data_IF_694150471245
#
_entry.id   IF_694150471245
#
_cell.length_a   1.000
_cell.length_b   1.000
_cell.length_c   1.000
_cell.angle_alpha   90.00
_cell.angle_beta   90.00
_cell.angle_gamma   90.00
#
_symmetry.space_group_name_H-M   'P 1'
#
loop_
_entity.id
_entity.type
_entity.pdbx_description
1 polymer ?
#
# COMPACT_ATOMS: atom_id res chain seq x y z
N UNK A 1 20.63 -1.50 4.63
CA UNK A 1 18.96 -1.02 4.21
C UNK A 1 18.25 -1.45 3.22
N UNK A 2 17.22 -2.12 3.74
CA UNK A 2 16.78 -2.89 2.69
C UNK A 2 14.92 -2.53 1.95
N UNK A 3 15.10 -2.70 0.67
CA UNK A 3 13.68 -1.93 0.15
C UNK A 3 12.49 -3.18 0.48
N UNK A 4 11.06 -2.61 0.58
CA UNK A 4 10.08 -3.44 1.50
C UNK A 4 8.58 -3.38 1.06
N UNK A 5 8.50 -1.92 0.15
CA UNK A 5 7.39 -1.14 -0.30
C UNK A 5 7.55 -0.72 -1.68
N UNK A 6 6.36 -0.48 -2.69
CA UNK A 6 6.59 0.04 -4.33
C UNK A 6 7.61 0.67 -4.35
N UNK A 7 7.84 1.03 -5.47
CA UNK A 7 9.08 1.45 -6.95
C UNK A 7 8.84 3.17 -6.09
N UNK A 8 10.38 3.30 -5.20
CA UNK A 8 10.47 4.33 -5.06
C UNK A 8 10.08 4.92 -4.49
N UNK A 9 9.70 4.05 -2.85
CA UNK A 9 9.86 4.44 -1.66
C UNK A 9 11.28 4.35 -0.83
N UNK A 10 11.64 4.99 -0.48
CA UNK A 10 13.00 4.87 0.65
C UNK A 10 13.17 3.28 1.15
N UNK A 11 14.49 3.08 1.75
CA UNK A 11 14.73 1.97 2.03
C UNK A 11 14.27 2.05 3.37
N UNK A 12 14.26 0.83 4.25
CA UNK A 12 14.09 1.13 5.50
C UNK A 12 15.78 0.54 5.93
N UNK A 13 15.41 0.44 7.25
CA UNK A 13 16.43 -0.07 8.31
C UNK A 13 16.90 -1.47 8.32
N UNK A 14 17.80 -1.88 8.13
CA UNK A 14 18.18 -3.40 8.31
C UNK A 14 17.76 -4.47 9.05
N UNK A 15 17.73 -3.89 10.12
CA UNK A 15 17.18 -4.82 11.24
C UNK A 15 15.33 -3.95 11.84
N UNK A 16 14.84 -2.92 10.85
CA UNK A 16 13.60 -2.30 10.98
C UNK A 16 12.70 -3.49 11.41
N UNK A 17 12.54 -4.08 10.91
CA UNK A 17 11.42 -5.33 10.50
C UNK A 17 11.54 -6.45 11.83
N UNK A 18 13.13 -6.92 12.57
CA UNK A 18 12.88 -7.81 13.49
C UNK A 18 12.49 -7.15 14.92
N UNK A 19 12.70 -5.98 14.55
CA UNK A 19 12.78 -4.73 15.87
C UNK A 19 11.22 -5.03 16.25
N UNK A 20 10.60 -4.21 14.98
CA UNK A 20 9.22 -3.92 15.17
C UNK A 20 8.76 -4.81 15.52
N UNK A 21 8.56 -6.20 15.05
CA UNK A 21 8.05 -7.83 14.73
C UNK A 21 8.08 -7.77 16.77
N UNK A 22 9.60 -7.96 16.76
CA UNK A 22 10.10 -8.07 18.83
C UNK A 22 9.37 -7.35 18.99
N UNK A 23 8.95 -5.92 19.45
CA UNK A 23 8.19 -4.80 19.67
C UNK A 23 6.72 -4.86 20.22
N UNK A 24 6.22 -5.44 18.97
CA UNK A 24 4.72 -5.29 18.74
C UNK A 24 4.33 -7.16 19.46
N UNK A 25 4.95 -8.13 19.56
CA UNK A 25 5.17 -9.71 19.72
C UNK A 25 4.24 -10.04 18.91
N UNK A 26 4.59 -10.01 17.43
CA UNK A 26 3.72 -10.37 15.97
C UNK A 26 5.34 -11.17 15.77
N UNK A 27 4.77 -12.09 14.73
CA UNK A 27 5.52 -12.62 13.60
C UNK A 27 6.60 -11.26 12.69
N UNK A 28 7.49 -12.00 12.38
CA UNK A 28 8.46 -11.12 11.60
C UNK A 28 7.84 -10.85 9.97
N UNK A 29 6.94 -11.98 9.46
CA UNK A 29 6.19 -11.84 8.60
C UNK A 29 5.03 -10.40 8.08
N UNK A 30 4.52 -10.93 9.60
CA UNK A 30 3.60 -9.37 9.65
C UNK A 30 4.26 -8.70 10.41
N UNK A 31 5.35 -8.62 10.60
CA UNK A 31 5.71 -7.01 10.84
C UNK A 31 6.81 -6.75 9.52
N UNK A 32 6.87 -7.25 8.52
CA UNK A 32 7.53 -6.80 7.11
C UNK A 32 6.34 -6.09 6.15
N UNK A 33 5.08 -7.40 6.75
CA UNK A 33 4.00 -6.34 5.99
C UNK A 33 3.73 -5.42 6.34
N UNK A 34 3.67 -5.15 8.11
CA UNK A 34 3.52 -3.71 8.62
C UNK A 34 3.86 -2.88 7.82
N UNK A 35 5.34 -2.79 8.19
CA UNK A 35 6.42 -1.81 7.24
C UNK A 35 5.87 -1.60 6.15
N UNK A 36 5.95 -2.63 5.16
CA UNK A 36 5.74 -2.31 3.57
C UNK A 36 4.64 -1.79 3.37
N UNK A 37 3.48 -1.75 4.15
CA UNK A 37 1.75 -1.07 3.67
C UNK A 37 2.14 0.07 4.44
N UNK A 38 3.11 0.60 5.68
CA UNK A 38 2.72 1.55 5.92
C UNK A 38 3.76 2.56 5.46
N UNK A 39 5.30 2.44 4.58
CA UNK A 39 6.06 2.70 3.48
C UNK A 39 5.31 2.93 2.63
N UNK A 40 4.39 2.45 2.52
CA UNK A 40 3.54 2.50 0.79
C UNK A 40 2.74 3.22 0.99
N UNK A 41 2.17 3.65 1.69
CA UNK A 41 1.15 4.33 2.08
C UNK A 41 1.60 5.63 2.75
N UNK A 42 2.40 6.13 3.58
CA UNK A 42 3.35 7.47 3.76
C UNK A 42 3.84 7.91 2.31
N UNK A 43 4.27 7.20 1.45
CA UNK A 43 4.97 7.46 -0.06
C UNK A 43 4.37 7.57 -0.76
N UNK A 44 3.40 6.56 -1.81
CA UNK A 44 2.97 6.62 -2.58
C UNK A 44 0.91 6.74 -2.59
N UNK A 45 0.57 6.91 -1.60
CA UNK A 45 -0.77 6.78 -1.68
C UNK A 45 -0.87 8.48 -0.52
N UNK A 46 -1.00 9.89 -1.12
CA UNK A 46 -0.38 11.04 -0.21
C UNK A 46 -2.14 11.62 0.09
N UNK A 47 -3.71 10.64 -1.01
CA UNK A 47 -4.32 11.20 -0.65
C UNK A 47 -5.22 10.11 0.49
N UNK A 48 -5.27 9.04 0.34
CA UNK A 48 -5.51 8.09 1.20
C UNK A 48 -4.82 8.54 2.55
N UNK A 49 -3.14 8.38 2.56
CA UNK A 49 -2.66 8.95 3.76
C UNK A 49 -3.09 10.59 4.23
N UNK A 50 -3.56 11.44 3.84
CA UNK A 50 -4.08 12.23 4.37
C UNK A 50 -5.59 12.63 5.24
N UNK A 51 -5.91 11.51 4.65
CA UNK A 51 -7.06 10.98 5.41
C UNK A 51 -7.15 10.28 6.61
N UNK A 52 -5.80 9.37 6.47
CA UNK A 52 -5.26 8.83 7.76
C UNK A 52 -4.99 9.84 8.69
N UNK A 53 -4.43 10.74 8.39
CA UNK A 53 -4.04 12.32 8.86
C UNK A 53 -4.67 12.85 9.69
N UNK A 54 -5.96 12.94 8.98
CA UNK A 54 -6.68 13.80 9.49
C UNK A 54 -7.69 13.36 10.54
N UNK A 55 -7.92 11.36 10.68
CA UNK A 55 -8.49 11.10 11.79
C UNK A 55 -9.78 10.32 10.79
N UNK A 56 -10.31 11.02 9.88
CA UNK A 56 -11.18 10.33 8.55
C UNK A 56 -11.05 8.82 8.35
N UNK A 57 -9.92 7.91 8.32
CA UNK A 57 -9.71 6.91 8.32
C UNK A 57 -8.69 6.23 8.75
N UNK A 58 -9.69 4.72 9.12
CA UNK A 58 -8.71 4.19 10.11
C UNK A 58 -7.77 3.65 9.12
N UNK A 59 -5.92 3.80 10.01
CA UNK A 59 -5.08 3.24 9.46
C UNK A 59 -5.25 1.65 8.99
N UNK A 60 -5.45 0.72 9.30
CA UNK A 60 -5.94 -0.91 9.32
C UNK A 60 -6.73 -0.59 8.32
N UNK A 61 -7.30 -0.07 7.64
CA UNK A 61 -8.21 0.77 6.28
C UNK A 61 -6.95 0.97 5.31
N UNK A 62 -6.85 1.87 5.40
CA UNK A 62 -5.68 3.09 4.68
C UNK A 62 -4.73 1.20 4.50
N UNK A 63 -3.87 0.70 4.86
CA UNK A 63 -2.87 -0.01 5.03
C UNK A 63 -3.52 -1.41 4.20
N UNK A 64 -4.85 -1.66 3.73
CA UNK A 64 -5.48 -2.51 2.45
C UNK A 64 -5.31 -1.96 1.67
N UNK A 65 -5.42 -0.55 1.30
CA UNK A 65 -5.03 0.21 -0.21
C UNK A 65 -3.67 -0.01 -0.14
N UNK A 66 -3.06 0.22 0.56
CA UNK A 66 -1.43 0.03 0.42
C UNK A 66 -1.25 -1.04 0.24
N UNK A 67 -1.48 -2.01 1.06
CA UNK A 67 -1.43 -3.97 0.32
C UNK A 67 -1.52 -3.91 -0.79
N UNK A 68 -2.67 -4.03 -1.70
CA UNK A 68 -2.89 -3.95 -2.68
C UNK A 68 -2.51 -3.39 -4.21
N UNK A 69 -1.94 -1.91 -3.59
CA UNK A 69 -0.92 -0.85 -4.84
C UNK A 69 0.25 -1.40 -4.98
N UNK A 70 1.28 -2.53 -3.81
CA UNK A 70 2.33 -2.40 -3.47
C UNK A 70 3.19 -3.30 -4.78
N UNK A 71 1.83 -3.58 -5.64
CA UNK A 71 2.83 -4.80 -6.65
C UNK A 71 2.51 -3.52 -8.10
N UNK A 72 1.67 -2.27 -7.49
CA UNK A 72 1.91 -1.71 -9.24
C UNK A 72 3.20 -0.73 -9.22
N UNK A 73 3.20 0.13 -10.56
CA UNK A 73 3.93 0.97 -10.82
C UNK A 73 3.45 2.38 -10.05
N UNK A 74 4.65 3.30 -9.96
CA UNK A 74 4.24 4.81 -9.01
C UNK A 74 2.71 5.30 -9.63
N UNK A 75 2.97 5.08 -11.41
CA UNK A 75 0.96 5.38 -11.47
C UNK A 75 0.31 4.73 -11.38
N UNK A 76 0.41 3.43 -11.64
CA UNK A 76 -0.70 2.57 -11.31
C UNK A 76 -1.37 2.89 -9.44
N UNK A 77 -0.34 2.80 -8.64
CA UNK A 77 -0.36 3.11 -7.34
C UNK A 77 -1.19 4.79 -7.27
N UNK A 78 -0.72 5.70 -7.62
CA UNK A 78 -0.90 7.18 -7.89
C UNK A 78 -2.85 7.07 -8.48
N UNK A 79 -2.63 6.54 -9.34
CA UNK A 79 -4.01 6.15 -10.18
C UNK A 79 -5.63 5.60 -8.95
N UNK A 80 -5.18 4.61 -8.76
CA UNK A 80 -5.22 3.77 -7.03
C UNK A 80 -5.77 5.05 -5.60
N UNK A 81 -5.16 5.16 -5.46
CA UNK A 81 -5.08 6.62 -4.72
C UNK A 81 -6.22 7.78 -5.11
N UNK A 82 -6.03 8.02 -6.18
CA UNK A 82 -6.63 9.05 -6.71
C UNK A 82 -8.28 8.57 -6.68
N UNK A 83 -8.75 7.28 -7.03
CA UNK A 83 -10.24 6.84 -7.02
C UNK A 83 -10.57 6.03 -5.84
N UNK A 84 -9.50 5.79 -4.80
CA UNK A 84 -9.95 5.13 -3.61
C UNK A 84 -10.60 6.72 -2.61
N UNK A 85 -9.49 6.85 -2.66
CA UNK A 85 -9.39 7.80 -1.62
C UNK A 85 -10.82 8.49 -0.83
N UNK A 86 -11.36 9.12 -1.63
CA UNK A 86 -12.62 9.48 -1.48
C UNK A 86 -14.15 8.83 -1.36
N UNK A 87 -13.89 7.39 -1.01
CA UNK A 87 -14.56 6.79 -0.24
C UNK A 87 -14.16 5.52 0.27
N UNK A 88 -12.64 5.73 0.46
CA UNK A 88 -11.49 4.43 1.28
C UNK A 88 -12.37 4.21 2.76
N UNK A 89 -13.54 5.05 3.60
CA UNK A 89 -14.06 4.61 4.37
C UNK A 89 -15.29 3.40 4.62
N UNK A 90 -15.39 3.42 3.30
CA UNK A 90 -16.27 2.08 2.94
C UNK A 90 -15.99 1.00 1.69
N UNK A 91 -14.88 1.80 1.35
CA UNK A 91 -14.85 0.47 0.15
C UNK A 91 -14.49 -0.95 0.23
N UNK A 92 -15.13 -1.96 -0.42
CA UNK A 92 -15.35 -2.89 -0.28
C UNK A 92 -14.28 -4.22 -1.28
N UNK A 93 -13.34 -5.40 -0.61
CA UNK A 93 -12.18 -5.87 -1.16
C UNK A 93 -13.12 -5.83 -2.58
N UNK A 94 -13.85 -6.50 -3.54
CA UNK A 94 -13.99 -6.18 -4.75
C UNK A 94 -14.00 -5.06 -5.77
N UNK A 95 -14.40 -4.25 -4.84
CA UNK A 95 -14.44 -2.66 -5.37
C UNK A 95 -12.70 -2.30 -5.57
N UNK A 96 -12.15 -2.60 -4.62
CA UNK A 96 -10.76 -2.00 -4.52
C UNK A 96 -9.76 -3.06 -5.80
N UNK A 97 -10.03 -4.45 -5.38
CA UNK A 97 -9.42 -5.35 -6.67
C UNK A 97 -9.19 -5.08 -8.30
N UNK A 98 -11.31 -4.38 -8.23
CA UNK A 98 -11.56 -3.52 -9.76
C UNK A 98 -10.84 -2.58 -9.96
N UNK A 99 -10.59 -1.57 -8.97
CA UNK A 99 -9.45 -0.42 -9.07
C UNK A 99 -7.76 -0.92 -9.29
N UNK A 100 -7.75 -1.73 -8.49
CA UNK A 100 -6.17 -2.56 -9.28
C UNK A 100 -6.19 -3.19 -10.14
N UNK A 101 -6.79 -3.84 -10.41
CA UNK A 101 -7.18 -4.41 -11.94
C UNK A 101 -6.81 -3.30 -12.75
N UNK A 102 -8.29 -2.29 -13.21
CA UNK A 102 -8.03 -1.03 -13.75
C UNK A 102 -6.78 -0.35 -13.80
N UNK A 103 -6.15 -0.41 -12.86
CA UNK A 103 -4.69 0.00 -13.09
C UNK A 103 -3.73 -0.63 -13.29
N UNK A 104 -3.56 -2.29 -13.34
CA UNK A 104 -2.67 -2.57 -14.33
C UNK A 104 -3.05 -2.95 -15.59
N UNK A 105 -4.49 -2.55 -16.07
CA UNK A 105 -4.70 -2.60 -17.54
C UNK A 105 -3.98 -1.51 -18.49
N UNK A 106 -4.58 -0.66 -17.45
CA UNK A 106 -4.15 1.28 -17.92
C UNK A 106 -2.80 1.43 -18.27
N UNK A 107 -1.69 0.82 -16.33
CA UNK A 107 -0.44 0.95 -16.28
C UNK A 107 0.76 0.68 -16.63
N UNK A 108 0.43 -0.80 -16.72
CA UNK A 108 1.16 -2.33 -16.76
C UNK A 108 0.68 -3.21 -17.79
N UNK A 109 0.23 -2.43 -18.65
CA UNK A 109 -0.10 -3.57 -20.19
C UNK A 109 0.57 -4.97 -20.43
N UNK A 110 1.94 -5.07 -19.95
CA UNK A 110 2.38 -6.14 -20.34
C UNK A 110 2.88 -7.24 -19.24
N UNK A 111 2.02 -6.76 -17.98
CA UNK A 111 2.13 -7.84 -17.32
C UNK A 111 0.59 -8.32 -16.65
N UNK A 112 -0.65 -7.77 -17.63
CA UNK A 112 -2.05 -7.92 -17.72
C UNK A 112 -2.01 -8.92 -18.45
N UNK A 113 -1.19 -9.12 -19.52
CA UNK A 113 -1.59 -10.24 -20.40
C UNK A 113 -0.22 -11.88 -20.16
N UNK A 114 -0.23 -11.72 -18.74
CA UNK A 114 0.98 -12.82 -18.06
C UNK A 114 0.02 -13.03 -17.26
N UNK A 115 -1.52 -13.22 -16.80
CA UNK A 115 -1.81 -14.03 -15.53
C UNK A 115 -3.40 -14.50 -16.40
#
# INVERSE_FOLDING_TARGET
STLVAGAGTPPVGEFCVAELAAALRISTDAGRSLIAEAVELAHRLPQTWRRVRAGDLPAWRARRVARATIVLTREGAGYVDRHVAPFAHRVGLAQLDRLVEEALVRFEPDLADAR
#
